data_IF_755077307624
#
_entry.id   IF_755077307624
#
_cell.length_a   1.000
_cell.length_b   1.000
_cell.length_c   1.000
_cell.angle_alpha   90.00
_cell.angle_beta   90.00
_cell.angle_gamma   90.00
#
_symmetry.space_group_name_H-M   'P 1'
#
loop_
_entity.id
_entity.type
_entity.pdbx_description
1 polymer ?
#
# COMPACT_ATOMS: atom_id res chain seq x y z
N UNK A 1 -52.02 -7.15 4.60
CA UNK A 1 -50.92 -8.06 4.25
C UNK A 1 -50.43 -7.72 3.27
N UNK A 2 -50.10 -6.57 2.89
CA UNK A 2 -49.34 -6.33 1.15
C UNK A 2 -47.98 -6.76 0.30
N UNK A 3 -48.21 -7.26 -0.67
CA UNK A 3 -46.99 -8.44 -1.25
C UNK A 3 -45.68 -7.37 -1.29
N UNK A 4 -44.81 -7.56 -1.34
CA UNK A 4 -43.92 -6.53 -2.28
C UNK A 4 -44.09 -5.97 -3.34
N UNK A 5 -44.51 -4.51 -3.45
CA UNK A 5 -44.65 -3.62 -4.42
C UNK A 5 -44.14 -3.94 -5.99
N UNK A 6 -43.04 -4.85 -6.22
CA UNK A 6 -42.43 -4.42 -6.96
C UNK A 6 -41.54 -6.30 -7.76
N UNK A 7 -42.43 -6.90 -8.32
CA UNK A 7 -42.30 -7.87 -8.77
C UNK A 7 -41.73 -7.73 -10.23
N UNK A 8 -40.45 -8.20 -10.76
CA UNK A 8 -40.01 -7.98 -12.07
C UNK A 8 -41.38 -8.39 -12.85
N UNK A 9 -41.46 -8.08 -14.21
CA UNK A 9 -42.40 -8.32 -15.41
C UNK A 9 -41.65 -9.61 -15.42
N UNK A 10 -42.61 -10.57 -15.93
CA UNK A 10 -42.68 -12.03 -16.39
C UNK A 10 -41.92 -11.91 -17.55
N UNK A 11 -40.60 -12.62 -17.68
CA UNK A 11 -40.14 -12.24 -18.88
C UNK A 11 -38.81 -11.45 -18.85
N UNK A 12 -38.49 -10.56 -17.35
CA UNK A 12 -37.60 -9.76 -17.27
C UNK A 12 -36.22 -10.68 -17.64
N UNK A 13 -35.11 -9.93 -18.46
CA UNK A 13 -34.02 -11.35 -18.82
C UNK A 13 -33.27 -11.09 -17.45
N UNK A 14 -32.15 -12.47 -16.95
CA UNK A 14 -31.75 -11.82 -16.01
C UNK A 14 -30.59 -10.51 -15.61
N UNK A 15 -30.13 -10.75 -16.60
CA UNK A 15 -28.78 -8.97 -16.73
C UNK A 15 -29.70 -7.64 -16.34
N UNK A 16 -31.31 -7.92 -17.10
CA UNK A 16 -32.38 -6.32 -16.69
C UNK A 16 -32.32 -6.24 -15.03
N UNK A 17 -32.78 -7.70 -14.61
CA UNK A 17 -32.92 -7.67 -13.43
C UNK A 17 -31.84 -7.58 -12.56
N UNK A 18 -30.63 -7.32 -12.68
CA UNK A 18 -29.33 -7.70 -11.65
C UNK A 18 -29.37 -5.98 -11.98
N UNK A 19 -29.36 -5.40 -13.04
CA UNK A 19 -29.07 -4.11 -13.37
C UNK A 19 -30.28 -3.11 -12.70
N UNK A 20 -31.56 -3.59 -12.70
CA UNK A 20 -32.09 -3.09 -11.94
C UNK A 20 -32.34 -2.53 -10.51
N UNK A 21 -31.66 -3.74 -9.58
CA UNK A 21 -31.09 -3.66 -8.51
C UNK A 21 -29.91 -3.57 -8.07
N UNK A 22 -29.02 -3.26 -8.85
CA UNK A 22 -27.89 -2.94 -8.66
C UNK A 22 -28.34 -1.46 -8.50
N UNK A 23 -29.17 -0.64 -9.16
CA UNK A 23 -29.25 0.88 -9.54
C UNK A 23 -30.47 1.15 -8.83
N UNK A 24 -30.82 0.54 -7.91
CA UNK A 24 -31.06 1.18 -6.48
C UNK A 24 -29.89 1.10 -5.46
N UNK A 25 -28.78 0.56 -5.39
CA UNK A 25 -27.95 0.58 -4.70
C UNK A 25 -26.29 1.60 -4.75
N UNK A 26 -27.04 2.71 -4.20
CA UNK A 26 -26.06 4.23 -4.16
C UNK A 26 -24.66 3.79 -3.52
N UNK A 27 -23.77 3.26 -4.47
CA UNK A 27 -22.44 3.00 -4.03
C UNK A 27 -21.64 3.97 -4.55
N UNK A 28 -21.13 4.69 -2.91
CA UNK A 28 -20.10 5.81 -2.83
C UNK A 28 -18.45 5.44 -2.95
N UNK A 29 -18.21 6.24 -3.79
CA UNK A 29 -16.38 5.90 -4.16
C UNK A 29 -15.80 5.78 -2.37
N UNK A 30 -16.10 6.26 -1.36
CA UNK A 30 -15.62 6.21 -0.15
C UNK A 30 -16.09 4.42 0.53
N UNK A 31 -17.01 3.82 -0.12
CA UNK A 31 -17.24 2.40 -0.02
C UNK A 31 -16.93 1.69 -1.12
N UNK A 32 -16.47 1.56 -1.99
CA UNK A 32 -15.69 1.22 -2.93
C UNK A 32 -14.51 1.06 -2.35
N UNK A 33 -13.39 2.29 -1.90
CA UNK A 33 -12.57 2.00 -1.41
C UNK A 33 -12.28 1.35 -0.29
N UNK A 34 -12.99 1.34 1.07
CA UNK A 34 -13.03 0.62 2.38
C UNK A 34 -13.75 -0.77 2.10
N UNK A 35 -13.84 -1.18 0.60
CA UNK A 35 -13.80 -2.82 0.51
C UNK A 35 -13.13 -3.65 -0.17
N UNK A 36 -12.35 -2.51 -1.06
CA UNK A 36 -11.33 -2.88 -1.90
C UNK A 36 -9.88 -3.22 -1.02
N UNK A 37 -8.79 -4.45 -0.59
CA UNK A 37 -7.91 -4.69 -0.10
C UNK A 37 -6.57 -4.24 -0.66
N UNK A 38 -5.68 -3.96 0.26
CA UNK A 38 -4.28 -3.33 -0.43
C UNK A 38 -3.77 -4.39 -1.57
N UNK A 39 -3.96 -5.63 -1.72
CA UNK A 39 -4.30 -6.66 -2.70
C UNK A 39 -4.57 -6.66 -3.83
N UNK A 40 -5.72 -6.01 -3.71
CA UNK A 40 -6.33 -5.48 -4.78
C UNK A 40 -5.66 -4.43 -5.64
N UNK A 41 -5.27 -3.28 -5.11
CA UNK A 41 -4.78 -2.34 -5.63
C UNK A 41 -3.71 -2.67 -5.86
N UNK A 42 -2.42 -3.20 -5.34
CA UNK A 42 -1.27 -3.74 -5.57
C UNK A 42 -1.27 -4.87 -6.99
N UNK A 43 -2.35 -5.28 -7.10
CA UNK A 43 -2.75 -6.13 -8.29
C UNK A 43 -3.33 -5.67 -9.79
N UNK A 44 -3.81 -4.43 -9.53
CA UNK A 44 -4.13 -3.96 -10.49
C UNK A 44 -3.02 -3.29 -11.33
N UNK A 45 -1.59 -2.54 -10.79
CA UNK A 45 -0.26 -2.45 -11.26
C UNK A 45 0.14 -3.69 -11.96
N UNK A 46 -0.03 -4.76 -11.96
CA UNK A 46 -0.03 -6.69 -12.14
C UNK A 46 0.89 -6.16 -13.50
N UNK A 47 1.79 -6.65 -14.34
CA UNK A 47 2.05 -6.63 -16.03
C UNK A 47 1.02 -6.91 -16.86
N UNK A 48 0.21 -8.07 -16.40
CA UNK A 48 -1.53 -8.01 -16.93
C UNK A 48 -2.41 -7.09 -17.46
N UNK A 49 -1.89 -6.02 -16.82
CA UNK A 49 -2.45 -4.60 -16.61
C UNK A 49 -1.73 -3.41 -17.20
N UNK A 50 -1.01 -3.52 -18.00
CA UNK A 50 0.05 -2.67 -18.59
C UNK A 50 -0.88 -2.07 -19.62
N UNK A 51 -1.35 -2.41 -20.73
CA UNK A 51 -2.08 -1.95 -21.77
C UNK A 51 -3.61 -1.92 -21.38
N UNK A 52 -4.00 -2.22 -20.36
CA UNK A 52 -5.51 -2.55 -20.05
C UNK A 52 -5.99 -1.25 -18.84
N UNK A 53 -5.08 -0.99 -18.14
CA UNK A 53 -5.21 -0.18 -17.24
C UNK A 53 -3.89 1.23 -17.31
N UNK A 54 -3.34 0.41 -17.20
CA UNK A 54 -1.68 1.36 -16.90
C UNK A 54 -1.91 2.57 -17.95
N UNK A 55 -1.64 2.07 -19.37
CA UNK A 55 -1.85 3.07 -20.36
C UNK A 55 -2.83 4.50 -20.74
N UNK A 56 -4.13 3.80 -20.27
CA UNK A 56 -5.34 4.60 -20.32
C UNK A 56 -6.08 5.35 -19.31
N UNK A 57 -5.66 4.78 -18.44
CA UNK A 57 -5.96 5.28 -16.68
C UNK A 57 -4.94 5.86 -15.42
N UNK A 58 -4.52 4.30 -15.10
CA UNK A 58 -3.28 4.85 -14.33
C UNK A 58 -2.04 5.35 -14.12
N UNK A 59 -1.86 5.41 -15.57
CA UNK A 59 -0.45 6.51 -15.67
C UNK A 59 -0.43 7.63 -15.47
N UNK A 60 -2.01 8.00 -15.86
CA UNK A 60 -2.70 9.39 -15.10
C UNK A 60 -2.41 9.66 -13.82
N UNK A 61 -2.55 9.00 -12.84
CA UNK A 61 -2.42 9.07 -11.08
C UNK A 61 -0.62 9.69 -10.87
N UNK A 62 0.38 9.10 -12.13
CA UNK A 62 1.64 9.40 -11.49
C UNK A 62 1.94 10.05 -12.82
N UNK A 63 2.03 11.45 -12.84
CA UNK A 63 2.31 12.06 -13.50
C UNK A 63 3.68 12.67 -14.25
N UNK A 64 4.62 12.03 -13.59
CA UNK A 64 6.15 11.85 -13.86
C UNK A 64 6.06 10.81 -14.88
N UNK A 65 6.58 11.31 -15.63
CA UNK A 65 7.23 10.18 -16.97
C UNK A 65 8.11 9.81 -16.67
N UNK A 66 8.77 9.32 -15.99
CA UNK A 66 10.08 8.67 -16.05
C UNK A 66 9.61 7.40 -14.89
N UNK A 67 8.15 7.57 -14.01
CA UNK A 67 7.63 6.39 -13.47
C UNK A 67 6.60 5.24 -14.42
N UNK A 68 7.57 4.42 -14.16
CA UNK A 68 7.31 3.18 -14.49
C UNK A 68 6.14 1.92 -13.84
N UNK A 69 5.31 1.72 -14.87
CA UNK A 69 4.50 0.52 -14.27
C UNK A 69 5.25 -0.30 -13.18
N UNK A 70 6.65 -0.74 -13.61
CA UNK A 70 7.17 -1.80 -12.66
C UNK A 70 7.98 -1.67 -11.81
N UNK A 71 8.00 -0.02 -11.77
CA UNK A 71 8.68 0.84 -10.85
C UNK A 71 7.22 0.72 -9.63
N UNK A 72 6.35 1.36 -9.62
CA UNK A 72 5.09 1.97 -8.85
C UNK A 72 5.01 -0.14 -8.32
N UNK A 73 4.78 -0.82 -9.44
CA UNK A 73 4.24 -2.55 -8.86
C UNK A 73 5.32 -2.96 -7.85
N UNK A 74 6.41 -2.42 -8.06
CA UNK A 74 7.74 -3.38 -6.88
C UNK A 74 8.10 -2.41 -5.37
N UNK A 75 7.08 -1.35 -5.87
CA UNK A 75 7.24 -0.08 -4.31
C UNK A 75 6.02 -0.82 -3.69
N UNK A 76 4.42 -0.94 -4.46
CA UNK A 76 3.75 -1.93 -3.67
C UNK A 76 3.73 -3.04 -3.09
N UNK A 77 4.50 -3.75 -4.06
CA UNK A 77 4.58 -5.05 -2.99
C UNK A 77 5.49 -4.81 -2.16
N UNK A 78 6.36 -4.18 -2.06
CA UNK A 78 7.05 -3.89 -0.56
C UNK A 78 5.92 -3.55 0.38
N UNK A 79 5.85 -2.68 0.21
CA UNK A 79 4.19 -1.90 1.41
C UNK A 79 3.82 -3.33 1.12
N UNK A 80 3.43 -4.07 0.45
CA UNK A 80 1.75 -5.23 0.24
C UNK A 80 3.12 -6.26 1.57
N UNK A 81 3.74 -6.65 1.27
CA UNK A 81 4.52 -7.50 1.99
C UNK A 81 4.90 -7.32 3.48
N UNK A 82 5.36 -6.37 3.82
CA UNK A 82 5.85 -5.14 5.30
C UNK A 82 4.57 -5.23 6.04
N UNK A 83 3.13 -5.64 5.48
CA UNK A 83 2.06 -5.47 6.19
C UNK A 83 1.63 -6.56 6.70
N UNK A 84 1.57 -7.54 5.70
CA UNK A 84 1.50 -9.39 5.88
C UNK A 84 2.56 -9.40 7.04
N UNK A 85 3.68 -9.24 7.16
CA UNK A 85 4.03 -9.56 8.09
C UNK A 85 3.99 -9.23 9.11
N UNK A 86 3.60 -7.28 9.13
CA UNK A 86 2.97 -6.80 10.65
C UNK A 86 1.61 -7.91 11.12
N UNK A 87 1.01 -8.55 9.96
CA UNK A 87 -0.72 -9.34 9.91
C UNK A 87 -0.25 -10.60 10.80
N UNK A 88 0.90 -10.99 10.32
CA UNK A 88 1.66 -12.01 11.24
C UNK A 88 2.50 -12.04 12.03
N UNK A 89 2.43 -10.74 13.07
CA UNK A 89 3.02 -10.64 14.04
C UNK A 89 4.64 -10.75 13.32
N UNK A 90 4.93 -10.72 12.53
CA UNK A 90 6.55 -10.71 12.13
C UNK A 90 6.99 -9.67 11.94
N UNK A 91 8.41 -9.27 12.62
CA UNK A 91 9.24 -8.31 12.72
C UNK A 91 9.54 -7.18 11.31
N UNK A 92 9.48 -6.34 10.71
CA UNK A 92 10.16 -5.48 9.99
C UNK A 92 11.28 -4.83 10.05
N UNK A 93 12.06 -5.05 10.23
CA UNK A 93 13.78 -4.41 10.57
C UNK A 93 14.85 -4.29 10.01
N UNK A 94 15.95 -3.18 10.05
CA UNK A 94 16.73 -3.20 9.42
C UNK A 94 16.69 -2.94 7.59
N UNK A 95 16.81 -3.99 6.71
CA UNK A 95 16.83 -3.90 5.35
C UNK A 95 15.44 -3.68 4.73
N UNK A 96 14.57 -4.15 5.35
CA UNK A 96 12.98 -4.61 4.93
C UNK A 96 12.42 -3.31 5.62
N UNK A 97 12.68 -2.78 6.67
CA UNK A 97 12.07 -1.37 7.55
C UNK A 97 12.24 -0.01 6.47
N UNK A 98 14.15 -0.06 6.18
CA UNK A 98 14.24 1.28 4.90
C UNK A 98 13.40 0.99 3.61
N UNK A 99 12.97 -0.53 2.71
CA UNK A 99 12.71 -0.66 1.86
C UNK A 99 11.30 -0.23 2.11
N UNK A 100 10.45 -0.64 3.07
CA UNK A 100 9.00 -0.57 3.21
C UNK A 100 9.05 0.91 3.24
N UNK A 101 9.63 2.52 4.24
CA UNK A 101 9.75 3.84 3.96
C UNK A 101 10.02 3.84 3.05
N UNK A 102 11.16 3.43 1.87
CA UNK A 102 11.57 4.20 1.01
C UNK A 102 10.33 3.43 -0.16
N UNK A 103 9.52 3.33 -0.48
CA UNK A 103 8.29 2.34 -0.91
C UNK A 103 7.41 3.37 -0.60
N UNK A 104 6.77 3.63 0.78
CA UNK A 104 5.77 4.82 1.14
C UNK A 104 6.23 6.12 0.55
N UNK A 105 7.71 6.57 0.65
CA UNK A 105 7.81 7.75 0.53
C UNK A 105 7.82 7.94 -1.00
N UNK A 106 8.26 7.10 -1.79
CA UNK A 106 8.31 7.07 -3.30
C UNK A 106 6.47 7.14 -3.58
N UNK A 107 5.59 6.28 -3.21
CA UNK A 107 4.39 6.55 -3.33
C UNK A 107 3.76 7.87 -3.16
N UNK A 108 3.71 8.40 -1.37
CA UNK A 108 3.43 9.37 -1.45
C UNK A 108 3.91 10.91 -2.24
N UNK A 109 5.13 10.60 -2.67
CA UNK A 109 5.56 12.10 -3.65
C UNK A 109 5.10 11.48 -5.30
N UNK A 110 4.71 10.60 -5.13
CA UNK A 110 4.95 10.20 -7.41
C UNK A 110 3.55 10.31 -7.31
N UNK A 111 2.42 10.30 -6.24
CA UNK A 111 0.83 9.84 -6.81
C UNK A 111 0.66 11.34 -6.58
N UNK A 112 -0.42 11.28 -7.51
CA UNK A 112 -0.90 12.67 -7.83
C UNK A 112 0.07 14.21 -8.11
N UNK A 113 1.33 14.02 -8.21
CA UNK A 113 2.66 15.10 -8.20
C UNK A 113 2.00 15.51 -9.83
N UNK A 114 1.29 16.81 -9.81
CA UNK A 114 1.24 17.34 -11.17
C UNK A 114 2.46 17.81 -11.59
N UNK A 115 3.62 18.26 -11.25
CA UNK A 115 4.52 19.26 -11.51
C UNK A 115 5.73 18.70 -10.73
N UNK A 116 6.49 19.06 -11.18
CA UNK A 116 8.26 18.42 -10.62
C UNK A 116 8.38 19.49 -9.32
N UNK A 117 7.58 20.10 -8.97
CA UNK A 117 8.26 21.45 -8.18
C UNK A 117 6.33 21.39 -6.79
N UNK A 118 5.56 20.42 -7.48
CA UNK A 118 4.43 20.56 -6.10
C UNK A 118 5.01 19.25 -5.74
N UNK A 119 4.54 19.77 -3.96
CA UNK A 119 4.50 18.68 -3.13
C UNK A 119 3.33 17.99 -3.45
N UNK A 120 3.30 16.34 -3.59
CA UNK A 120 1.71 15.75 -3.57
C UNK A 120 1.43 15.89 -2.45
N UNK A 121 0.23 16.02 -2.48
CA UNK A 121 -0.68 16.22 -0.89
C UNK A 121 -0.40 14.94 -0.33
N UNK A 122 -0.55 13.84 -0.50
CA UNK A 122 -0.08 12.52 0.13
C UNK A 122 1.44 12.63 1.33
N UNK A 123 2.21 13.39 0.50
CA UNK A 123 3.67 13.41 0.92
C UNK A 123 3.18 14.89 1.80
N UNK A 124 2.55 15.79 1.81
CA UNK A 124 2.56 16.51 2.97
C UNK A 124 1.90 15.63 4.47
N UNK A 125 0.34 15.31 4.12
CA UNK A 125 -0.86 13.83 4.63
C UNK A 125 0.63 13.05 5.73
N UNK A 126 1.61 12.70 5.39
CA UNK A 126 2.57 11.75 5.90
C UNK A 126 3.28 11.81 6.28
N UNK A 127 3.98 13.71 6.53
CA UNK A 127 5.13 14.12 6.42
C UNK A 127 5.17 13.60 8.21
N UNK A 128 5.29 14.09 8.96
CA UNK A 128 4.98 13.72 10.80
C UNK A 128 4.94 12.09 11.10
N UNK A 129 4.62 11.49 10.04
CA UNK A 129 4.60 9.95 10.41
C UNK A 129 5.76 9.19 10.04
N UNK A 130 5.86 10.19 8.94
CA UNK A 130 7.34 9.27 8.04
C UNK A 130 8.30 9.61 9.02
N UNK A 131 8.36 10.76 9.05
CA UNK A 131 9.64 11.25 10.10
C UNK A 131 9.77 10.63 11.60
N UNK A 132 8.89 10.48 12.47
CA UNK A 132 8.50 9.65 13.44
C UNK A 132 9.12 8.63 13.38
N UNK A 133 8.35 7.37 12.26
CA UNK A 133 8.91 6.07 12.00
C UNK A 133 10.34 5.84 11.98
N UNK A 134 11.08 6.99 10.98
CA UNK A 134 12.27 6.75 10.52
C UNK A 134 13.05 6.75 11.36
N UNK A 135 12.94 7.55 12.69
CA UNK A 135 13.86 8.28 13.96
C UNK A 135 13.68 6.93 14.15
N UNK A 136 12.09 6.36 15.07
CA UNK A 136 12.43 5.22 15.75
C UNK A 136 12.55 3.89 15.50
N UNK A 137 12.89 3.92 14.10
CA UNK A 137 13.27 2.35 13.50
C UNK A 137 14.47 2.46 13.31
N UNK A 138 15.24 4.25 13.23
CA UNK A 138 16.56 4.53 12.84
C UNK A 138 16.87 3.95 14.50
N UNK A 139 16.98 4.50 15.70
CA UNK A 139 17.23 4.44 17.48
C UNK A 139 17.05 2.84 17.36
N UNK A 140 15.73 2.09 17.15
CA UNK A 140 15.57 0.54 17.24
C UNK A 140 16.27 -0.22 16.62
N UNK A 141 17.02 0.30 15.56
CA UNK A 141 18.05 -0.26 14.75
C UNK A 141 19.43 -0.59 15.57
N UNK A 142 19.76 1.21 16.42
CA UNK A 142 21.20 0.76 17.22
C UNK A 142 21.23 0.44 18.09
N UNK A 143 20.28 0.55 19.03
CA UNK A 143 19.81 -0.81 19.66
C UNK A 143 20.16 -2.21 19.65
N UNK A 144 19.25 -1.77 19.33
CA UNK A 144 20.15 -4.16 18.74
C UNK A 144 21.69 -3.97 17.92
N UNK A 145 21.91 -3.11 17.38
CA UNK A 145 22.94 -3.64 16.95
C UNK A 145 24.31 -3.35 18.56
N UNK A 146 24.25 -2.53 19.05
CA UNK A 146 24.62 -2.21 20.58
C UNK A 146 24.89 -3.26 21.57
N UNK A 147 23.56 -4.13 21.48
CA UNK A 147 23.26 -5.22 22.40
C UNK A 147 23.44 -6.25 21.92
N UNK A 148 24.34 -6.60 20.56
CA UNK A 148 25.11 -7.98 20.11
C UNK A 148 26.56 -8.25 20.28
N UNK A 149 26.83 -7.34 21.14
CA UNK A 149 28.00 -7.49 21.06
C UNK A 149 28.83 -8.67 22.16
N UNK A 150 29.48 -9.45 21.38
CA UNK A 150 29.78 -10.89 22.37
C UNK A 150 30.32 -10.24 23.74
N UNK A 151 29.96 -11.04 24.89
CA UNK A 151 30.42 -11.43 26.03
C UNK A 151 31.82 -11.49 26.04
N UNK A 152 33.06 -10.90 25.79
CA UNK A 152 34.55 -11.20 25.89
C UNK A 152 34.98 -11.31 27.65
N UNK A 153 34.89 -13.27 27.09
CA UNK A 153 35.23 -14.28 28.24
C UNK A 153 35.85 -13.63 28.77
N UNK A 154 36.16 -13.09 29.73
CA UNK A 154 37.40 -12.60 31.10
C UNK A 154 38.37 -13.75 30.84
N UNK A 155 39.80 -13.21 30.38
CA UNK A 155 41.01 -13.66 29.57
C UNK A 155 41.10 -13.88 31.36
N UNK A 156 41.25 -15.55 32.27
CA UNK A 156 42.09 -15.65 32.87
C UNK A 156 43.05 -15.55 33.11
N UNK A 157 44.00 -14.97 34.17
CA UNK A 157 45.50 -14.74 34.25
C UNK A 157 46.12 -16.26 34.57
N UNK A 158 47.01 -17.16 33.81
CA UNK A 158 47.51 -18.04 34.41
C UNK A 158 49.18 -17.31 35.11
N UNK A 159 49.09 -16.83 36.25
CA UNK A 159 50.20 -16.58 36.34
C UNK A 159 50.45 -17.20 37.72
N UNK A 160 51.42 -18.20 37.93
CA UNK A 160 52.29 -19.01 39.14
C UNK A 160 52.80 -19.81 38.70
#
# INVERSE_FOLDING_TARGET
MAAFPDRPREGTPHIERVKARQARIAVSDGQVVAELSLGFWKGIFGRKYEHGLWGPTLKRTFPNRTVTRSAVASQLEAIYQARNRLAHHEPVLHKRFRETVGAIEFVARELDARREEDVAPLTLLLRDDLELVTRSGNELSRQLHSGSRPKEEGGRPVGG
#
